data_IF_100647727969
#
_entry.id   IF_100647727969
#
_cell.length_a   1.000
_cell.length_b   1.000
_cell.length_c   1.000
_cell.angle_alpha   90.00
_cell.angle_beta   90.00
_cell.angle_gamma   90.00
#
_symmetry.space_group_name_H-M   'P 1'
#
loop_
_entity.id
_entity.type
_entity.pdbx_description
1 polymer ?
#
# COMPACT_ATOMS: atom_id res chain seq x y z
N UNK A 1 -29.87 2.68 -19.73
CA UNK A 1 -29.67 2.15 -18.79
C UNK A 1 -28.88 2.94 -18.55
N UNK A 2 -28.61 4.17 -16.90
CA UNK A 2 -27.42 4.84 -16.72
C UNK A 2 -26.16 3.92 -16.08
N UNK A 3 -25.20 4.24 -16.92
CA UNK A 3 -23.74 3.64 -16.85
C UNK A 3 -23.24 3.78 -14.87
N UNK A 4 -23.81 2.89 -14.62
CA UNK A 4 -23.13 2.70 -13.02
C UNK A 4 -21.42 2.30 -13.47
N UNK A 5 -20.53 3.38 -13.47
CA UNK A 5 -19.15 3.24 -13.79
C UNK A 5 -18.81 2.72 -11.77
N UNK A 6 -18.41 1.48 -12.48
CA UNK A 6 -18.12 0.56 -10.81
C UNK A 6 -16.80 0.79 -10.57
N UNK A 7 -17.22 2.18 -9.95
CA UNK A 7 -15.36 2.81 -8.87
C UNK A 7 -15.71 1.99 -7.83
N UNK A 8 -15.08 1.29 -7.37
CA UNK A 8 -14.64 0.80 -5.93
C UNK A 8 -15.17 1.85 -4.81
N UNK A 9 -15.59 1.40 -3.68
CA UNK A 9 -16.00 2.55 -2.75
C UNK A 9 -14.85 3.71 -2.41
N UNK A 10 -14.05 3.26 -2.10
CA UNK A 10 -12.66 4.43 -2.09
C UNK A 10 -11.86 5.15 -3.16
N UNK A 11 -12.65 4.78 -4.27
CA UNK A 11 -11.93 4.94 -5.78
C UNK A 11 -11.66 6.73 -5.53
N UNK A 12 -12.40 7.28 -5.30
CA UNK A 12 -11.86 9.06 -4.94
C UNK A 12 -11.33 9.61 -3.75
N UNK A 13 -10.04 8.13 -3.45
CA UNK A 13 -9.37 9.12 -2.27
C UNK A 13 -8.11 8.58 -2.74
N UNK A 14 -6.63 9.68 -2.49
CA UNK A 14 -5.39 9.20 -2.47
C UNK A 14 -4.94 9.12 -0.80
N UNK A 15 -4.15 7.95 -0.68
CA UNK A 15 -3.83 8.25 0.94
C UNK A 15 -2.31 8.14 0.96
N UNK A 16 -1.28 8.62 1.40
CA UNK A 16 -0.02 8.96 1.88
C UNK A 16 0.49 7.51 2.48
N UNK A 17 0.62 6.43 2.21
CA UNK A 17 1.60 5.05 3.24
C UNK A 17 2.31 5.76 3.98
N UNK A 18 2.93 5.99 5.14
CA UNK A 18 3.94 6.69 5.57
C UNK A 18 4.24 5.39 6.76
N UNK A 19 3.55 4.37 6.68
CA UNK A 19 3.36 3.28 8.07
C UNK A 19 4.41 2.41 7.72
N UNK A 20 5.16 1.58 8.69
CA UNK A 20 6.06 0.44 8.36
C UNK A 20 5.27 -0.67 9.47
N UNK A 21 6.32 -1.72 9.40
CA UNK A 21 6.10 -3.35 9.82
C UNK A 21 4.30 -4.08 9.24
N UNK A 22 3.87 -3.81 9.91
CA UNK A 22 2.99 -4.70 9.86
C UNK A 22 0.77 -4.27 9.79
N UNK A 23 0.64 -3.72 11.53
CA UNK A 23 0.11 -3.08 11.11
C UNK A 23 -0.67 -2.09 10.61
N UNK A 24 0.08 -1.13 10.25
CA UNK A 24 -0.14 0.14 9.22
C UNK A 24 -0.39 -0.65 7.44
N UNK A 25 0.29 -1.51 7.62
CA UNK A 25 0.42 -1.79 5.70
C UNK A 25 -0.90 -2.50 5.32
N UNK A 26 -1.24 -3.46 6.55
CA UNK A 26 -2.37 -4.12 6.58
C UNK A 26 -3.65 -3.10 6.59
N UNK A 27 -3.41 -1.96 7.24
CA UNK A 27 -5.10 -1.18 7.37
C UNK A 27 -5.33 -0.55 5.79
N UNK A 28 -3.66 0.04 5.39
CA UNK A 28 -3.88 0.81 3.87
C UNK A 28 -3.93 -0.06 2.99
N UNK A 29 -3.69 -1.14 3.15
CA UNK A 29 -4.01 -2.44 2.09
C UNK A 29 -5.40 -2.41 1.80
N UNK A 30 -6.20 -2.39 2.74
CA UNK A 30 -7.68 -2.61 2.48
C UNK A 30 -8.14 -1.63 1.79
N UNK A 31 -7.53 -0.42 2.25
CA UNK A 31 -8.12 1.11 1.31
C UNK A 31 -7.83 0.80 -0.21
N UNK A 32 -6.67 0.37 -0.59
CA UNK A 32 -6.23 -0.07 -1.97
C UNK A 32 -6.36 -0.90 -2.60
N UNK A 33 -7.46 -2.07 -1.99
CA UNK A 33 -8.35 -3.21 -2.43
C UNK A 33 -9.53 -2.87 -1.93
N UNK A 34 -10.11 -1.54 -1.82
CA UNK A 34 -11.61 -0.58 -2.04
C UNK A 34 -10.77 0.30 -3.00
N UNK A 35 -10.02 0.47 -4.05
CA UNK A 35 -9.75 1.21 -4.85
C UNK A 35 -9.36 2.50 -4.67
N UNK A 36 -8.80 2.91 -3.09
CA UNK A 36 -8.08 4.04 -3.08
C UNK A 36 -6.93 3.85 -4.00
N UNK A 37 -6.19 5.09 -4.24
CA UNK A 37 -4.66 5.81 -4.85
C UNK A 37 -3.63 5.34 -3.59
N UNK A 38 -3.03 4.59 -3.49
CA UNK A 38 -2.41 4.64 -2.48
C UNK A 38 -1.10 4.44 -2.33
N UNK A 39 0.07 5.74 -1.95
CA UNK A 39 1.15 6.02 -2.57
C UNK A 39 1.76 5.34 -0.99
N UNK A 40 3.29 4.62 -1.27
CA UNK A 40 4.04 4.36 0.02
C UNK A 40 5.28 5.33 -0.11
N UNK A 41 5.54 5.86 0.86
CA UNK A 41 6.92 6.35 1.11
C UNK A 41 7.85 5.70 1.38
N UNK A 42 9.26 5.07 0.72
CA UNK A 42 10.35 4.53 1.38
C UNK A 42 11.29 5.35 1.97
N UNK A 43 12.02 4.91 2.56
CA UNK A 43 13.56 5.45 2.80
C UNK A 43 14.52 5.05 1.85
N UNK A 44 15.50 5.97 1.40
CA UNK A 44 16.70 5.23 0.81
C UNK A 44 17.30 4.44 1.77
N UNK A 45 17.74 3.11 1.24
CA UNK A 45 18.41 2.14 2.65
C UNK A 45 19.38 2.23 3.10
N UNK A 46 19.25 1.48 4.61
CA UNK A 46 19.93 0.67 4.97
C UNK A 46 19.47 -0.04 6.28
N UNK A 47 18.66 0.35 6.62
CA UNK A 47 17.87 -0.05 8.16
C UNK A 47 16.79 -1.14 8.07
N UNK A 48 16.37 -1.70 7.05
CA UNK A 48 14.67 -2.56 7.15
C UNK A 48 15.25 -3.71 6.53
N UNK A 49 16.53 -4.10 6.67
CA UNK A 49 16.52 -5.66 6.57
C UNK A 49 16.91 -5.98 7.59
N UNK A 50 17.43 -5.11 8.93
CA UNK A 50 17.19 -5.81 9.87
C UNK A 50 16.30 -6.48 10.74
N UNK A 51 14.79 -6.59 10.10
CA UNK A 51 13.92 -6.98 10.69
C UNK A 51 13.27 -8.17 10.50
N UNK A 52 13.53 -8.65 9.32
CA UNK A 52 13.37 -9.68 8.10
C UNK A 52 12.15 -9.09 7.54
N UNK A 53 11.70 -8.31 6.97
CA UNK A 53 11.03 -7.41 5.53
C UNK A 53 11.58 -7.71 4.34
N UNK A 54 11.71 -8.81 4.16
CA UNK A 54 12.33 -9.39 2.60
C UNK A 54 11.52 -9.09 1.85
N UNK A 55 11.92 -7.96 1.13
CA UNK A 55 11.16 -7.31 -0.36
C UNK A 55 10.71 -8.34 -1.18
N UNK A 56 11.16 -9.08 -1.48
CA UNK A 56 10.79 -10.61 -2.43
C UNK A 56 10.02 -11.61 -1.26
N UNK A 57 9.66 -11.22 -0.08
CA UNK A 57 9.06 -12.32 0.87
C UNK A 57 7.78 -12.24 0.77
N UNK A 58 6.81 -13.21 0.74
CA UNK A 58 5.29 -13.34 0.73
C UNK A 58 4.22 -12.01 2.07
N UNK A 59 5.27 -12.37 2.69
CA UNK A 59 4.55 -11.08 3.97
C UNK A 59 4.86 -9.66 3.46
N UNK A 60 5.58 -8.97 2.74
CA UNK A 60 5.69 -7.61 1.93
C UNK A 60 4.98 -7.98 0.75
N UNK A 61 5.32 -8.81 -0.14
CA UNK A 61 4.34 -9.10 -1.28
C UNK A 61 2.51 -8.80 -0.78
N UNK A 62 1.95 -9.36 0.31
CA UNK A 62 1.03 -9.66 0.73
C UNK A 62 0.44 -8.12 1.46
N UNK A 63 0.95 -7.20 1.77
CA UNK A 63 0.72 -6.22 2.94
C UNK A 63 1.64 -4.54 1.75
N UNK A 64 1.90 -5.06 0.44
CA UNK A 64 1.86 -3.55 -0.09
C UNK A 64 1.74 -4.05 -1.90
N UNK A 65 0.96 -4.67 -2.07
CA UNK A 65 0.23 -5.20 -3.12
C UNK A 65 -1.01 -4.25 -3.42
N UNK A 66 -1.18 -3.97 -4.54
CA UNK A 66 -1.86 -2.47 -5.24
C UNK A 66 -1.55 -0.84 -4.50
N UNK A 67 -0.43 -0.93 -3.77
CA UNK A 67 0.04 0.29 -3.56
C UNK A 67 1.07 0.67 -4.88
N UNK A 68 1.09 2.00 -5.23
CA UNK A 68 2.37 2.53 -5.64
C UNK A 68 3.29 3.11 -4.94
N UNK A 69 4.56 2.75 -5.26
CA UNK A 69 5.86 3.28 -3.81
C UNK A 69 6.70 4.48 -4.61
N UNK A 70 6.92 5.22 -3.74
CA UNK A 70 8.25 5.93 -3.92
C UNK A 70 9.18 6.20 -3.40
N UNK A 71 10.69 6.27 -3.27
CA UNK A 71 11.89 7.03 -2.02
C UNK A 71 11.81 7.88 -2.62
N UNK A 72 11.67 8.55 -0.86
CA UNK A 72 12.32 9.82 -0.61
C UNK A 72 13.56 10.29 0.64
#
# INVERSE_FOLDING_TARGET
>A
MPDHNMSLPLSKYTVLDLTRARAGPTAVRQMADWGARVIRVEAIDSAVNTLGFDRDGYDFQNLHRNKRSITL
#
